data_IF_222149535780
#
_entry.id   IF_222149535780
#
_cell.length_a   1.000
_cell.length_b   1.000
_cell.length_c   1.000
_cell.angle_alpha   90.00
_cell.angle_beta   90.00
_cell.angle_gamma   90.00
#
_symmetry.space_group_name_H-M   'P 1'
#
loop_
_entity.id
_entity.type
_entity.pdbx_description
1 polymer ?
#
# COMPACT_ATOMS: atom_id res chain seq x y z
N UNK A 1 17.59 16.78 -18.37
CA UNK A 1 16.70 16.30 -18.25
C UNK A 1 17.32 15.59 -17.13
N UNK A 2 18.73 15.15 -16.67
CA UNK A 2 18.69 14.09 -15.36
C UNK A 2 19.10 14.85 -14.26
N UNK A 3 18.92 16.40 -13.82
CA UNK A 3 18.57 16.90 -12.43
C UNK A 3 17.25 16.15 -11.67
N UNK A 4 16.08 16.07 -12.27
CA UNK A 4 14.85 16.06 -11.67
C UNK A 4 14.77 14.89 -10.92
N UNK A 5 15.77 13.88 -10.98
CA UNK A 5 15.55 12.90 -11.00
C UNK A 5 16.28 12.32 -9.44
N UNK A 6 17.81 13.50 -9.44
CA UNK A 6 18.30 13.00 -8.01
C UNK A 6 17.54 12.76 -7.00
N UNK A 7 16.57 13.70 -6.46
CA UNK A 7 15.95 13.70 -5.48
C UNK A 7 15.62 12.36 -4.93
N UNK A 8 15.55 11.36 -5.59
CA UNK A 8 14.97 9.86 -5.78
C UNK A 8 15.97 9.30 -5.30
N UNK A 9 17.58 9.25 -5.82
CA UNK A 9 18.48 8.48 -5.65
C UNK A 9 18.35 7.92 -4.32
N UNK A 10 17.95 8.07 -3.20
CA UNK A 10 18.19 7.67 -1.70
C UNK A 10 17.18 6.61 -1.78
N UNK A 11 16.03 6.32 -2.74
CA UNK A 11 15.30 5.47 -2.63
C UNK A 11 15.57 4.26 -3.19
N UNK A 12 16.64 3.32 -2.65
CA UNK A 12 17.42 2.07 -3.75
C UNK A 12 16.03 1.18 -3.68
N UNK A 13 15.36 1.06 -3.12
CA UNK A 13 14.17 -0.21 -3.12
C UNK A 13 12.96 -0.21 -4.12
N UNK A 14 13.27 0.72 -4.16
CA UNK A 14 12.21 1.32 -6.06
C UNK A 14 12.77 1.72 -6.88
N UNK A 15 12.33 1.72 -7.95
CA UNK A 15 12.64 2.25 -9.33
C UNK A 15 11.62 3.36 -9.25
N UNK A 16 12.49 4.72 -9.97
CA UNK A 16 11.71 5.69 -9.98
C UNK A 16 11.96 6.40 -11.39
N UNK A 17 10.95 6.51 -12.27
CA UNK A 17 11.10 7.43 -13.52
C UNK A 17 9.77 7.80 -13.75
N UNK A 18 10.52 8.98 -15.25
CA UNK A 18 9.37 10.27 -15.27
C UNK A 18 8.59 9.57 -16.59
N UNK A 19 7.76 8.57 -16.97
CA UNK A 19 7.72 8.45 -18.24
C UNK A 19 7.27 9.69 -19.38
N UNK A 20 6.66 10.75 -18.28
CA UNK A 20 6.09 11.69 -19.11
C UNK A 20 6.29 12.72 -18.32
N UNK A 21 6.24 14.19 -18.93
CA UNK A 21 6.16 15.32 -18.37
C UNK A 21 5.22 15.49 -17.28
N UNK A 22 5.49 15.73 -16.03
CA UNK A 22 4.15 16.13 -14.72
C UNK A 22 4.36 14.68 -14.07
N UNK A 23 4.06 13.32 -14.84
CA UNK A 23 4.44 11.92 -14.61
C UNK A 23 5.32 11.06 -13.82
N UNK A 24 5.15 11.43 -12.38
CA UNK A 24 6.10 10.10 -12.00
C UNK A 24 5.92 8.78 -11.40
N UNK A 25 6.73 8.09 -12.14
CA UNK A 25 6.21 6.80 -11.96
C UNK A 25 6.99 5.85 -10.71
N UNK A 26 6.40 4.85 -9.87
CA UNK A 26 7.45 4.49 -8.66
C UNK A 26 6.96 2.78 -9.21
N UNK A 27 7.90 1.89 -9.17
CA UNK A 27 7.85 0.59 -9.23
C UNK A 27 8.63 0.09 -7.94
N UNK A 28 7.64 -0.87 -7.42
CA UNK A 28 8.29 -2.16 -6.57
C UNK A 28 8.59 -2.89 -6.93
N UNK A 29 9.72 -3.52 -7.16
CA UNK A 29 10.27 -4.27 -7.67
C UNK A 29 11.08 -5.12 -6.92
N UNK A 30 10.70 -6.84 -6.67
CA UNK A 30 11.70 -7.84 -6.13
C UNK A 30 11.95 -8.71 -6.13
N UNK A 31 12.38 -9.24 -7.43
CA UNK A 31 13.13 -10.02 -8.50
C UNK A 31 13.17 -11.34 -7.87
N UNK A 32 11.84 -12.59 -8.22
CA UNK A 32 11.86 -13.52 -7.86
C UNK A 32 11.05 -13.61 -6.59
N UNK A 33 10.22 -12.58 -5.96
CA UNK A 33 9.90 -12.66 -4.40
C UNK A 33 7.97 -11.88 -4.86
N UNK A 34 7.69 -11.43 -6.22
CA UNK A 34 6.54 -11.47 -6.10
C UNK A 34 6.16 -9.78 -5.28
N UNK A 35 7.52 -9.15 -5.48
CA UNK A 35 7.27 -7.58 -5.02
C UNK A 35 7.01 -7.66 -3.52
N UNK A 36 7.43 -8.34 -3.02
CA UNK A 36 7.92 -8.64 -1.10
C UNK A 36 8.32 -7.61 -0.82
N UNK A 37 7.97 -6.80 -0.13
CA UNK A 37 8.41 -5.76 1.13
C UNK A 37 9.41 -5.99 1.98
N UNK A 38 10.81 -5.75 1.85
CA UNK A 38 11.93 -6.15 2.73
C UNK A 38 11.89 -4.35 3.19
N UNK A 39 12.91 -4.89 4.71
CA UNK A 39 13.03 -2.96 5.19
C UNK A 39 13.47 -2.14 4.68
N UNK A 40 14.42 -2.08 3.52
CA UNK A 40 14.43 -1.07 2.62
C UNK A 40 13.50 -0.62 2.19
N UNK A 41 12.81 -1.23 1.54
CA UNK A 41 11.27 -0.79 0.90
C UNK A 41 10.44 -0.41 1.89
N UNK A 42 10.44 -1.15 3.28
CA UNK A 42 9.06 -0.76 3.67
C UNK A 42 9.61 0.83 4.49
N UNK A 43 10.76 1.31 4.55
CA UNK A 43 11.14 2.78 4.93
C UNK A 43 11.17 3.35 3.87
N UNK A 44 11.61 2.92 2.43
CA UNK A 44 11.69 4.21 1.57
C UNK A 44 10.43 4.16 0.87
N UNK A 45 9.11 3.48 0.94
CA UNK A 45 7.83 3.59 0.58
C UNK A 45 6.98 4.45 1.72
N UNK A 46 7.63 4.21 3.00
CA UNK A 46 7.16 5.58 4.34
C UNK A 46 7.87 7.07 3.56
N UNK A 47 9.11 7.08 3.34
CA UNK A 47 9.51 8.50 2.87
C UNK A 47 9.54 8.98 1.85
N UNK A 48 9.29 8.37 0.79
CA UNK A 48 9.19 8.99 -0.56
C UNK A 48 8.52 9.84 -1.02
N UNK A 49 7.29 9.71 -0.28
CA UNK A 49 6.01 10.88 -0.44
C UNK A 49 5.92 12.19 -0.20
N UNK A 50 6.71 12.76 1.27
CA UNK A 50 7.23 13.94 1.51
C UNK A 50 7.68 14.92 0.03
N UNK A 51 8.84 13.82 -0.25
CA UNK A 51 9.32 13.76 -1.67
C UNK A 51 8.67 14.18 -3.23
N UNK A 52 8.10 13.35 -3.09
CA UNK A 52 7.32 13.43 -4.39
C UNK A 52 6.07 14.94 -4.08
N UNK A 53 5.73 14.79 -2.79
CA UNK A 53 4.88 16.23 -2.61
C UNK A 53 5.29 17.41 -2.91
N UNK A 54 6.63 17.65 -2.57
CA UNK A 54 7.11 18.94 -2.97
C UNK A 54 8.12 19.06 -4.43
N UNK A 55 7.90 17.64 -4.80
CA UNK A 55 8.61 18.00 -6.21
C UNK A 55 7.70 18.50 -7.27
N UNK A 56 8.71 19.81 -7.86
CA UNK A 56 7.42 20.57 -8.86
C UNK A 56 7.26 20.30 -10.16
N UNK A 57 8.21 19.21 -11.06
CA UNK A 57 8.48 18.55 -12.14
C UNK A 57 6.96 17.30 -11.77
N UNK A 58 6.62 17.12 -10.93
CA UNK A 58 5.29 16.02 -11.09
C UNK A 58 4.50 16.71 -10.37
N UNK A 59 3.27 16.30 -11.49
CA UNK A 59 1.44 16.63 -10.72
C UNK A 59 0.69 15.50 -10.64
N UNK A 60 1.27 14.39 -11.28
CA UNK A 60 0.81 13.23 -10.52
C UNK A 60 1.71 11.87 -11.03
N UNK A 61 1.22 11.09 -9.80
CA UNK A 61 1.91 9.72 -9.30
C UNK A 61 1.13 8.19 -9.59
N UNK A 62 1.75 7.52 -10.55
CA UNK A 62 1.59 6.18 -10.66
C UNK A 62 2.49 5.19 -9.98
N UNK A 63 1.98 4.49 -9.44
CA UNK A 63 2.53 3.35 -8.00
C UNK A 63 1.88 1.95 -8.86
N UNK A 64 3.19 1.20 -8.95
CA UNK A 64 2.81 -0.96 -9.44
C UNK A 64 4.05 -1.38 -8.77
N UNK A 65 3.66 -2.29 -9.29
CA UNK A 65 4.78 -4.17 -9.01
C UNK A 65 5.78 -4.08 -10.74
N UNK A 66 6.72 -4.69 -10.22
CA UNK A 66 7.26 -4.98 -11.53
C UNK A 66 6.83 -6.59 -11.92
N UNK A 67 6.90 -6.89 -13.10
CA UNK A 67 6.56 -8.58 -13.37
C UNK A 67 5.54 -8.68 -13.13
N UNK A 68 3.99 -7.84 -13.45
CA UNK A 68 2.86 -8.15 -13.56
C UNK A 68 2.59 -8.63 -12.17
N UNK A 69 2.95 -8.32 -10.87
CA UNK A 69 2.41 -8.13 -9.38
C UNK A 69 2.58 -6.85 -8.92
N UNK A 70 1.46 -6.87 -8.10
CA UNK A 70 1.62 -5.38 -7.08
C UNK A 70 2.68 -5.85 -6.01
N UNK A 71 2.19 -6.40 -5.11
CA UNK A 71 3.52 -7.13 -3.99
C UNK A 71 2.36 -8.37 -2.89
N UNK A 72 3.51 -9.19 -2.71
CA UNK A 72 3.12 -10.31 -1.74
C UNK A 72 3.26 -9.94 -0.29
N UNK A 73 3.41 -8.52 -0.16
CA UNK A 73 3.66 -8.32 1.27
C UNK A 73 4.62 -7.91 1.86
N UNK A 74 5.00 -8.13 2.82
CA UNK A 74 6.05 -8.11 3.93
C UNK A 74 6.89 -9.16 4.11
N UNK A 75 8.38 -8.88 3.64
CA UNK A 75 9.71 -10.29 3.44
C UNK A 75 9.62 -10.92 4.91
N UNK A 76 9.29 -12.41 4.72
CA UNK A 76 9.43 -12.75 6.01
C UNK A 76 10.66 -13.07 7.37
N UNK A 77 11.67 -12.28 6.68
CA UNK A 77 12.43 -12.44 7.05
C UNK A 77 12.60 -11.30 8.08
N UNK A 78 11.94 -9.70 7.54
CA UNK A 78 11.61 -8.89 7.86
C UNK A 78 10.76 -8.57 8.82
N UNK A 79 9.50 -9.84 8.87
CA UNK A 79 8.38 -10.21 9.64
C UNK A 79 9.45 -11.08 11.24
N UNK A 80 10.02 -11.89 10.78
CA UNK A 80 11.39 -12.61 12.10
C UNK A 80 11.79 -11.32 12.95
N UNK A 81 12.55 -10.24 12.06
CA UNK A 81 13.12 -9.18 12.74
C UNK A 81 12.49 -8.60 13.39
N UNK A 82 11.03 -8.38 13.34
CA UNK A 82 9.54 -7.78 13.98
C UNK A 82 9.29 -8.62 15.28
N UNK A 83 9.59 -9.55 15.39
CA UNK A 83 9.33 -10.47 16.23
C UNK A 83 10.32 -10.08 17.25
N UNK A 84 11.78 -10.31 17.05
CA UNK A 84 12.53 -10.70 17.40
C UNK A 84 12.84 -9.63 18.28
N UNK A 85 13.58 -8.29 17.33
CA UNK A 85 13.61 -7.35 18.57
C UNK A 85 12.64 -5.82 18.41
N UNK A 86 12.70 -5.48 19.72
CA UNK A 86 12.02 -4.48 20.46
C UNK A 86 12.22 -3.31 19.53
N UNK A 87 13.18 -3.18 19.26
CA UNK A 87 14.08 -1.76 18.91
C UNK A 87 12.91 -1.28 17.25
N UNK A 88 13.85 -2.68 16.49
CA UNK A 88 13.48 -2.57 15.21
C UNK A 88 11.91 -2.40 14.85
N UNK A 89 10.58 -3.37 15.47
CA UNK A 89 9.52 -3.10 15.92
C UNK A 89 8.79 -2.01 15.93
N UNK A 90 9.73 -0.94 16.67
CA UNK A 90 9.53 0.19 16.91
C UNK A 90 9.96 0.97 15.31
N UNK A 91 10.41 0.82 14.94
CA UNK A 91 11.01 1.37 14.07
C UNK A 91 10.12 1.26 12.58
N UNK A 92 9.74 0.04 12.52
CA UNK A 92 8.82 -0.67 11.62
C UNK A 92 7.16 0.11 12.43
N UNK A 93 6.86 0.24 13.58
CA UNK A 93 5.81 1.18 13.72
C UNK A 93 5.86 2.60 13.43
N UNK A 94 7.10 3.34 13.24
CA UNK A 94 6.96 4.58 13.01
C UNK A 94 6.90 4.64 11.27
N UNK A 95 7.35 3.68 10.57
CA UNK A 95 7.23 3.62 9.10
C UNK A 95 6.06 3.12 8.57
N UNK A 96 5.35 2.31 9.35
CA UNK A 96 4.05 1.98 8.79
C UNK A 96 3.22 3.12 8.73
N UNK A 97 3.48 4.14 10.13
CA UNK A 97 2.91 5.12 10.33
C UNK A 97 3.11 6.23 9.29
N UNK A 98 4.09 6.57 8.80
CA UNK A 98 5.19 7.40 8.00
C UNK A 98 4.11 7.24 6.97
N UNK A 99 4.09 5.58 6.31
CA UNK A 99 3.63 5.54 5.17
C UNK A 99 2.19 6.08 4.62
N UNK A 100 1.20 5.66 5.67
CA UNK A 100 -0.11 6.00 5.51
C UNK A 100 -0.20 7.68 5.84
N UNK A 101 0.47 8.69 6.87
CA UNK A 101 0.07 10.17 7.01
C UNK A 101 0.78 10.34 5.66
N UNK A 102 1.72 10.11 5.23
CA UNK A 102 2.52 11.07 4.01
C UNK A 102 1.76 10.62 2.60
N UNK A 103 1.44 9.09 2.53
CA UNK A 103 0.46 9.33 1.42
C UNK A 103 -0.83 10.34 2.11
N UNK A 104 -1.64 10.89 2.61
CA UNK A 104 -2.80 11.31 3.43
C UNK A 104 -2.05 12.93 3.00
N UNK A 105 -1.23 13.09 3.27
CA UNK A 105 -0.44 14.37 3.07
C UNK A 105 0.29 14.94 2.04
N UNK A 106 0.92 13.86 1.06
CA UNK A 106 0.91 14.10 -0.66
C UNK A 106 0.18 14.94 -1.00
N UNK A 107 0.39 16.03 -1.63
CA UNK A 107 -0.58 17.13 -2.09
C UNK A 107 -0.75 16.36 -3.86
N UNK A 108 -0.12 15.31 -4.52
CA UNK A 108 0.34 15.03 -5.84
C UNK A 108 -0.86 14.05 -5.93
N UNK A 109 -1.85 13.44 -6.94
CA UNK A 109 -2.70 12.82 -7.00
C UNK A 109 -1.60 11.43 -7.16
N UNK A 110 -2.64 10.09 -6.49
CA UNK A 110 -1.57 9.37 -6.60
C UNK A 110 -2.54 8.42 -7.19
N UNK A 111 -2.04 7.44 -8.39
CA UNK A 111 -2.82 5.94 -9.02
C UNK A 111 -2.36 5.17 -8.85
N UNK A 112 -2.76 4.13 -8.37
CA UNK A 112 -2.19 2.53 -8.28
C UNK A 112 -2.76 1.61 -8.69
N UNK A 113 -1.81 1.07 -9.61
CA UNK A 113 -2.06 -0.28 -10.98
C UNK A 113 -1.62 -1.64 -10.24
N UNK A 114 -2.87 -2.48 -9.90
CA UNK A 114 -2.89 -3.59 -8.70
C UNK A 114 -2.92 -4.65 -10.07
N UNK A 115 -1.83 -5.48 -9.93
CA UNK A 115 -2.02 -6.56 -10.89
C UNK A 115 -1.81 -7.87 -9.85
N UNK A 116 -2.82 -9.26 -10.08
CA UNK A 116 -2.58 -10.25 -9.68
C UNK A 116 -2.31 -10.29 -8.27
N UNK A 117 -1.59 -9.73 -7.50
CA UNK A 117 -2.24 -10.02 -5.95
C UNK A 117 -1.43 -8.65 -5.09
N UNK A 118 -2.24 -8.04 -4.26
CA UNK A 118 -1.63 -7.03 -3.10
C UNK A 118 -1.68 -7.68 -1.72
N UNK A 119 -0.82 -7.48 -1.11
CA UNK A 119 -1.13 -8.32 0.35
C UNK A 119 -0.02 -7.18 1.32
N UNK A 120 -0.14 -7.26 2.72
CA UNK A 120 -0.06 -6.24 3.68
C UNK A 120 0.75 -4.78 3.51
N UNK A 121 1.33 -4.50 3.56
CA UNK A 121 2.29 -3.01 3.26
C UNK A 121 2.23 -3.25 1.89
N UNK A 122 2.16 -3.42 0.68
CA UNK A 122 2.07 -3.50 -0.43
C UNK A 122 0.46 -3.37 -0.72
N UNK A 123 -0.46 -3.71 -0.13
CA UNK A 123 -1.73 -3.40 -0.30
C UNK A 123 -1.96 -2.07 0.64
N UNK A 124 -1.18 -1.59 1.78
CA UNK A 124 -0.89 -0.34 1.88
C UNK A 124 -1.01 0.92 1.17
N UNK A 125 -0.20 0.47 0.39
CA UNK A 125 0.50 1.82 -0.46
C UNK A 125 -0.75 1.60 -1.61
N UNK A 126 -1.30 0.44 -1.81
CA UNK A 126 -2.38 -0.07 -3.13
C UNK A 126 -3.16 0.92 -2.62
N UNK A 127 -4.28 0.74 -1.61
CA UNK A 127 -5.59 1.01 -0.82
C UNK A 127 -5.12 3.01 -0.50
N UNK A 128 -4.20 3.13 -0.26
CA UNK A 128 -3.88 4.25 -0.05
C UNK A 128 -3.95 5.87 -0.98
N UNK A 129 -3.64 5.29 -2.08
CA UNK A 129 -3.64 5.94 -3.59
C UNK A 129 -5.19 6.47 -3.61
N UNK A 130 -5.35 7.71 -4.24
CA UNK A 130 -6.37 8.19 -4.45
C UNK A 130 -7.13 7.60 -5.77
N UNK A 131 -6.70 7.14 -6.57
CA UNK A 131 -7.10 6.00 -7.52
C UNK A 131 -6.45 4.42 -7.71
N UNK A 132 -7.31 3.45 -7.41
CA UNK A 132 -7.23 2.29 -7.94
C UNK A 132 -7.83 1.53 -9.01
N UNK A 133 -6.47 1.68 -9.89
CA UNK A 133 -6.78 0.46 -11.07
C UNK A 133 -6.43 -0.94 -10.27
N UNK A 134 -7.44 -2.04 -10.65
CA UNK A 134 -7.18 -3.15 -10.56
C UNK A 134 -7.53 -4.15 -11.30
N UNK A 135 -6.68 -5.70 -11.40
CA UNK A 135 -7.58 -6.46 -12.48
C UNK A 135 -8.13 -7.47 -12.04
N UNK A 136 -9.27 -7.88 -12.18
CA UNK A 136 -10.84 -8.43 -12.23
C UNK A 136 -10.23 -9.43 -11.58
N UNK A 137 -9.27 -10.34 -11.71
CA UNK A 137 -8.47 -11.68 -11.18
C UNK A 137 -7.77 -11.35 -10.18
N UNK A 138 -7.19 -9.96 -10.04
CA UNK A 138 -6.16 -9.90 -9.02
C UNK A 138 -6.33 -10.27 -7.07
N UNK A 139 -5.83 -10.95 -6.86
CA UNK A 139 -6.06 -11.66 -5.19
C UNK A 139 -5.44 -10.29 -4.10
N UNK A 140 -6.70 -9.38 -3.46
CA UNK A 140 -6.78 -8.92 -2.09
C UNK A 140 -6.49 -9.83 -1.17
N UNK A 141 -5.76 -9.72 -0.18
CA UNK A 141 -5.80 -10.34 1.13
C UNK A 141 -4.93 -9.57 2.39
N UNK A 142 -5.96 -8.40 2.99
CA UNK A 142 -5.08 -8.62 4.26
C UNK A 142 -5.23 -9.92 4.95
N UNK A 143 -3.54 -10.44 5.11
CA UNK A 143 -3.10 -11.41 5.86
C UNK A 143 -3.10 -11.25 7.88
N UNK A 144 -2.91 -10.99 8.36
CA UNK A 144 -3.19 -10.10 9.58
C UNK A 144 -3.57 -10.81 10.56
N UNK A 145 -4.29 -11.42 10.58
CA UNK A 145 -5.33 -12.26 11.90
C UNK A 145 -5.01 -13.78 11.23
N UNK A 146 -4.75 -13.82 10.39
CA UNK A 146 -3.96 -15.19 10.32
C UNK A 146 -2.70 -15.17 10.23
N UNK A 147 -1.72 -14.25 10.08
CA UNK A 147 -0.74 -14.03 10.84
C UNK A 147 -0.56 -14.16 12.57
N UNK A 148 -1.66 -13.76 13.09
CA UNK A 148 -1.45 -13.52 14.60
C UNK A 148 -1.70 -12.33 14.88
N UNK A 149 -1.55 -11.34 13.84
CA UNK A 149 -1.66 -10.10 14.66
C UNK A 149 -2.77 -8.94 14.20
N UNK A 150 -3.46 -8.10 14.95
CA UNK A 150 -4.10 -6.83 14.45
C UNK A 150 -4.13 -6.46 12.99
N UNK A 151 -5.21 -6.41 12.13
CA UNK A 151 -4.57 -5.79 10.47
C UNK A 151 -4.95 -4.26 10.78
N UNK A 152 -3.45 -3.71 11.10
CA UNK A 152 -3.42 -2.52 11.81
C UNK A 152 -2.63 -1.06 10.89
N UNK A 153 -1.80 -2.07 9.91
CA UNK A 153 -1.24 -1.28 9.06
C UNK A 153 -1.59 0.02 8.18
N UNK A 154 -2.69 -0.09 7.61
CA UNK A 154 -3.58 0.58 7.00
C UNK A 154 -5.20 0.15 7.24
N UNK A 155 -5.64 -0.33 7.67
CA UNK A 155 -7.10 -1.31 7.30
C UNK A 155 -7.96 -0.87 8.01
N UNK A 156 -7.80 -0.49 9.25
CA UNK A 156 -8.82 0.48 10.36
C UNK A 156 -8.97 1.84 9.36
N UNK A 157 -7.94 2.29 8.83
CA UNK A 157 -8.20 3.81 8.41
C UNK A 157 -9.24 3.96 7.13
N UNK A 158 -8.77 2.75 6.34
CA UNK A 158 -8.98 2.94 4.70
C UNK A 158 -9.78 2.00 4.43
N UNK A 159 -10.24 1.01 4.68
CA UNK A 159 -11.73 -0.28 4.43
C UNK A 159 -13.06 0.70 4.79
N UNK A 160 -13.52 0.91 6.15
CA UNK A 160 -14.42 0.94 6.45
C UNK A 160 -15.04 2.21 5.76
N UNK A 161 -14.06 3.32 5.16
CA UNK A 161 -14.31 4.49 4.52
C UNK A 161 -14.71 4.24 2.95
N UNK A 162 -14.22 3.17 2.43
CA UNK A 162 -14.40 2.36 1.34
C UNK A 162 -15.09 1.97 0.75
N UNK A 163 -15.57 0.39 1.92
CA UNK A 163 -16.47 -0.84 1.13
C UNK A 163 -17.23 -0.76 2.78
N UNK A 164 -17.22 0.22 3.77
CA UNK A 164 -18.37 0.27 5.04
C UNK A 164 -18.22 -0.84 6.04
N UNK A 165 -18.21 -0.50 7.33
CA UNK A 165 -17.47 -1.24 8.49
C UNK A 165 -18.27 -3.16 7.97
N UNK A 166 -19.69 -3.14 7.79
CA UNK A 166 -19.83 -4.78 7.85
C UNK A 166 -18.73 -5.33 6.74
N UNK A 167 -18.20 -5.04 5.54
CA UNK A 167 -17.31 -5.36 4.91
C UNK A 167 -16.11 -5.52 5.30
N UNK A 168 -15.86 -4.55 5.66
CA UNK A 168 -14.21 -4.26 6.07
C UNK A 168 -14.21 -5.38 7.57
N UNK A 169 -14.78 -5.62 8.46
CA UNK A 169 -14.94 -6.33 9.48
C UNK A 169 -14.66 -8.20 8.81
N UNK A 170 -15.53 -8.39 8.15
CA UNK A 170 -16.08 -9.82 7.51
C UNK A 170 -14.49 -9.85 7.05
N UNK A 171 -13.89 -8.90 5.97
CA UNK A 171 -12.46 -9.71 5.54
C UNK A 171 -11.40 -9.41 6.18
N UNK A 172 -11.41 -8.37 7.38
CA UNK A 172 -10.21 -8.22 8.31
C UNK A 172 -10.24 -9.16 9.54
N UNK A 173 -11.10 -9.50 9.43
CA UNK A 173 -11.12 -10.91 10.81
C UNK A 173 -11.43 -11.73 10.28
N UNK A 174 -11.72 -12.60 9.07
CA UNK A 174 -11.84 -13.82 8.27
C UNK A 174 -10.21 -14.12 7.19
N UNK A 175 -9.68 -12.75 6.79
CA UNK A 175 -8.68 -12.88 6.03
C UNK A 175 -8.86 -13.73 5.08
N UNK A 176 -10.42 -13.84 4.68
CA UNK A 176 -10.83 -14.27 2.77
C UNK A 176 -10.51 -13.15 1.85
N UNK A 177 -9.85 -14.28 0.85
CA UNK A 177 -9.35 -13.18 0.07
C UNK A 177 -10.61 -12.82 -1.38
N UNK A 178 -10.24 -11.55 -1.74
CA UNK A 178 -11.16 -10.88 -2.80
C UNK A 178 -10.32 -10.99 -3.83
N UNK A 179 -11.65 -11.20 -4.76
CA UNK A 179 -10.82 -10.74 -6.37
C UNK A 179 -11.34 -9.33 -6.22
N UNK A 180 -10.39 -8.92 -7.74
CA UNK A 180 -10.60 -7.46 -8.19
C UNK A 180 -11.68 -7.07 -8.21
N UNK A 181 -12.61 -8.17 -9.05
CA UNK A 181 -14.14 -7.42 -9.62
C UNK A 181 -14.91 -7.28 -8.26
N UNK A 182 -14.80 -8.45 -7.05
CA UNK A 182 -15.24 -8.42 -5.72
C UNK A 182 -15.24 -6.88 -5.05
N UNK A 183 -13.94 -6.78 -5.39
CA UNK A 183 -13.01 -5.43 -4.35
C UNK A 183 -13.87 -3.89 -5.28
N UNK A 184 -13.67 -4.05 -6.68
CA UNK A 184 -14.71 -3.16 -7.16
C UNK A 184 -16.41 -3.00 -6.57
N UNK A 185 -16.81 -4.28 -6.53
CA UNK A 185 -18.45 -4.44 -6.49
C UNK A 185 -18.83 -3.57 -5.16
N UNK A 186 -17.57 -4.12 -4.25
CA UNK A 186 -17.37 -3.51 -2.59
C UNK A 186 -17.64 -2.28 -2.76
N UNK A 187 -16.71 -1.27 -3.51
CA UNK A 187 -16.08 -0.07 -3.55
C UNK A 187 -14.66 -0.03 -2.34
N UNK A 188 -14.08 -1.26 -2.87
CA UNK A 188 -12.59 -1.03 -2.00
C UNK A 188 -11.40 -0.25 -2.98
N UNK A 189 -11.90 -0.85 -4.36
CA UNK A 189 -11.29 -0.27 -4.95
C UNK A 189 -11.97 0.81 -6.33
N UNK A 190 -11.49 1.76 -7.22
CA UNK A 190 -11.98 2.47 -7.68
C UNK A 190 -12.79 1.96 -9.37
N UNK A 191 -11.84 0.91 -9.46
CA UNK A 191 -12.21 0.08 -11.05
C UNK A 191 -11.71 -1.62 -11.16
N UNK A 192 -11.89 -1.65 -11.59
CA UNK A 192 -11.39 -3.67 -11.89
C UNK A 192 -11.56 -3.59 -13.67
N UNK A 193 -10.87 -3.57 -14.28
CA UNK A 193 -10.45 -4.00 -15.35
C UNK A 193 -9.72 -5.32 -16.07
N UNK A 194 -9.76 -5.16 -17.26
CA UNK A 194 -9.28 -6.77 -17.86
C UNK A 194 -7.75 -7.20 -17.12
N UNK A 195 -7.32 -7.49 -17.01
CA UNK A 195 -5.77 -8.45 -16.19
C UNK A 195 -4.59 -7.44 -16.79
N UNK A 196 -4.96 -7.49 -18.54
CA UNK A 196 -3.92 -7.27 -19.48
C UNK A 196 -3.99 -5.63 -19.20
N UNK A 197 -5.24 -5.18 -19.10
CA UNK A 197 -5.35 -3.55 -19.45
C UNK A 197 -5.15 -2.43 -18.17
N UNK A 198 -4.47 -3.53 -16.57
CA UNK A 198 -4.43 -2.64 -16.02
C UNK A 198 -3.54 -1.45 -15.67
N UNK A 199 -1.90 -1.75 -16.01
CA UNK A 199 -1.03 -0.72 -16.06
C UNK A 199 -1.49 0.21 -17.24
N UNK A 200 -1.92 -0.12 -18.57
CA UNK A 200 -2.67 1.31 -19.35
C UNK A 200 -3.81 1.72 -19.01
N UNK A 201 -4.85 1.49 -18.47
CA UNK A 201 -5.53 2.22 -17.85
C UNK A 201 -5.10 3.24 -16.60
N UNK A 202 -4.04 1.96 -15.83
CA UNK A 202 -3.60 3.20 -14.54
C UNK A 202 -3.19 4.43 -15.38
N UNK A 203 -2.21 4.38 -16.15
CA UNK A 203 -1.47 5.87 -17.20
C UNK A 203 -2.64 6.53 -17.77
N UNK A 204 -3.84 5.96 -18.47
CA UNK A 204 -4.90 6.54 -19.15
C UNK A 204 -5.25 7.91 -17.90
N UNK A 205 -5.41 6.96 -16.80
CA UNK A 205 -6.08 7.73 -15.80
C UNK A 205 -5.01 8.52 -15.27
N UNK A 206 -3.99 8.85 -15.20
CA UNK A 206 -2.81 9.66 -14.69
C UNK A 206 -2.51 10.64 -15.86
N UNK A 207 -2.76 10.22 -17.16
CA UNK A 207 -2.34 11.62 -18.17
C UNK A 207 -3.88 12.11 -17.92
N UNK A 208 -5.01 11.65 -17.62
CA UNK A 208 -6.25 13.17 -17.53
C UNK A 208 -6.06 13.87 -16.31
N UNK A 209 -5.41 13.29 -15.19
CA UNK A 209 -5.15 13.92 -14.18
C UNK A 209 -3.88 14.90 -14.35
N UNK A 210 -3.21 14.48 -15.10
CA UNK A 210 -2.14 15.34 -15.55
C UNK A 210 -2.47 16.91 -16.47
N UNK A 211 -3.15 16.28 -17.02
CA UNK A 211 -3.81 17.16 -17.96
C UNK A 211 -4.91 18.12 -17.26
N UNK A 212 -5.20 18.21 -15.84
CA UNK A 212 -6.23 18.87 -15.47
C UNK A 212 -5.63 19.58 -14.37
N UNK A 213 -6.65 21.04 -14.21
CA UNK A 213 -5.94 21.50 -13.32
C UNK A 213 -5.33 21.29 -11.98
N UNK A 214 -4.08 21.37 -12.27
CA UNK A 214 -3.16 20.56 -10.70
C UNK A 214 -3.39 20.88 -9.67
N UNK A 215 -3.63 22.38 -9.66
CA UNK A 215 -4.13 22.89 -8.26
C UNK A 215 -5.47 22.59 -7.85
N UNK A 216 -6.61 22.80 -8.65
CA UNK A 216 -7.80 22.14 -8.29
C UNK A 216 -8.17 20.32 -7.93
N UNK A 217 -7.11 19.59 -8.31
CA UNK A 217 -7.07 18.51 -8.07
C UNK A 217 -6.56 18.22 -6.84
N UNK A 218 -5.22 18.64 -6.36
CA UNK A 218 -4.47 18.98 -5.24
C UNK A 218 -5.20 19.05 -4.40
N UNK A 219 -6.12 20.02 -4.08
CA UNK A 219 -7.00 21.02 -2.87
C UNK A 219 -8.27 20.06 -3.02
N UNK A 220 -8.58 19.44 -3.74
CA UNK A 220 -9.71 18.45 -4.01
C UNK A 220 -9.28 17.10 -3.34
N UNK A 221 -8.20 16.41 -3.86
CA UNK A 221 -7.67 15.12 -2.68
C UNK A 221 -7.52 15.97 -1.18
N UNK A 222 -6.35 17.09 -0.98
CA UNK A 222 -6.39 17.42 0.31
C UNK A 222 -7.75 18.06 1.60
N UNK A 223 -8.82 18.16 0.31
CA UNK A 223 -10.13 17.88 1.26
C UNK A 223 -10.66 17.08 1.52
N UNK A 224 -11.08 15.94 0.69
CA UNK A 224 -11.41 14.80 0.85
C UNK A 224 -10.70 13.84 1.96
N UNK A 225 -9.11 13.94 2.01
CA UNK A 225 -8.11 13.13 2.58
C UNK A 225 -8.60 13.83 4.23
N UNK A 226 -9.64 14.50 4.89
CA UNK A 226 -9.81 15.11 6.09
C UNK A 226 -10.87 13.66 6.75
N UNK A 227 -11.31 13.11 5.82
CA UNK A 227 -12.26 12.02 6.18
C UNK A 227 -11.32 11.30 6.87
N UNK A 228 -9.98 10.90 6.17
CA UNK A 228 -8.81 9.91 6.61
C UNK A 228 -8.36 10.24 8.11
N UNK A 229 -8.28 11.53 8.18
CA UNK A 229 -7.34 12.08 9.24
C UNK A 229 -8.32 11.82 10.43
N UNK A 230 -9.88 12.15 10.24
CA UNK A 230 -10.60 11.39 11.29
C UNK A 230 -10.57 10.44 11.87
N UNK A 231 -10.20 9.48 10.79
CA UNK A 231 -10.10 7.97 11.30
C UNK A 231 -8.53 8.05 11.94
N UNK A 232 -8.13 8.70 11.90
CA UNK A 232 -6.64 8.76 12.16
C UNK A 232 -6.05 8.22 13.88
N UNK A 233 -6.91 8.35 14.71
CA UNK A 233 -7.10 7.86 16.46
C UNK A 233 -7.38 6.24 16.17
N UNK A 234 -8.12 6.20 14.95
CA UNK A 234 -8.19 4.56 15.16
C UNK A 234 -7.26 3.86 14.35
N UNK A 235 -6.47 4.28 13.25
CA UNK A 235 -5.40 3.69 12.92
C UNK A 235 -4.44 3.60 13.57
N UNK A 236 -3.89 5.07 14.76
CA UNK A 236 -2.76 4.85 15.48
C UNK A 236 -3.31 3.75 16.98
N UNK A 237 -4.22 3.71 16.75
CA UNK A 237 -4.71 2.32 18.16
C UNK A 237 -4.73 0.93 17.18
N UNK A 238 -4.55 1.04 15.85
CA UNK A 238 -5.03 -0.80 15.07
C UNK A 238 -3.22 -0.58 14.82
N UNK A 239 -2.27 -0.02 14.57
CA UNK A 239 -1.25 -0.38 14.36
C UNK A 239 -0.32 -0.24 15.63
N UNK A 240 -0.66 0.34 16.34
CA UNK A 240 0.18 -0.11 17.96
C UNK A 240 -0.38 -1.31 18.42
N UNK A 241 -1.97 -1.94 18.35
CA UNK A 241 -2.27 -3.20 18.67
C UNK A 241 -1.50 -4.42 17.28
N UNK A 242 -1.47 -4.09 16.35
CA UNK A 242 0.01 -4.78 15.47
C UNK A 242 0.83 -5.20 15.98
N UNK A 243 1.54 -4.23 16.70
CA UNK A 243 2.76 -4.18 17.00
C UNK A 243 2.98 -4.68 18.26
N UNK A 244 1.85 -4.83 18.80
CA UNK A 244 1.93 -5.08 20.43
C UNK A 244 1.71 -7.05 19.83
N UNK A 245 0.79 -7.24 19.29
CA UNK A 245 0.71 -8.52 18.44
C UNK A 245 2.19 -9.27 18.24
N UNK A 246 2.72 -9.06 17.43
CA UNK A 246 3.84 -9.23 17.10
C UNK A 246 4.99 -9.58 18.29
N UNK A 247 4.33 -9.30 19.83
CA UNK A 247 5.59 -9.42 20.65
C UNK A 247 4.77 -10.55 21.19
N UNK A 248 3.50 -11.33 20.93
CA UNK A 248 3.25 -12.68 21.57
C UNK A 248 3.63 -13.44 21.19
N UNK A 249 2.69 -14.64 21.26
CA UNK A 249 2.83 -16.08 20.57
C UNK A 249 2.25 -16.15 19.28
N UNK A 250 1.08 -15.86 19.45
CA UNK A 250 0.42 -15.98 18.42
C UNK A 250 1.09 -15.92 16.71
N UNK A 251 1.87 -14.81 16.73
CA UNK A 251 2.68 -14.51 15.15
C UNK A 251 4.20 -16.01 15.40
N UNK A 252 4.01 -16.17 15.76
CA UNK A 252 4.97 -17.70 15.78
C UNK A 252 4.80 -18.62 15.37
N UNK A 253 3.04 -19.09 15.62
CA UNK A 253 2.34 -20.20 14.89
C UNK A 253 1.61 -19.50 13.73
N UNK A 254 1.99 -18.65 13.62
CA UNK A 254 1.20 -18.21 11.99
C UNK A 254 2.35 -17.95 11.03
N UNK A 255 3.55 -17.56 11.54
CA UNK A 255 4.66 -17.33 10.44
C UNK A 255 5.21 -19.25 10.20
N UNK A 256 5.01 -20.04 11.20
CA UNK A 256 5.33 -21.31 10.93
C UNK A 256 4.45 -22.22 10.05
N UNK A 257 3.22 -21.87 10.23
CA UNK A 257 1.77 -22.02 9.36
C UNK A 257 1.91 -21.99 7.90
N UNK A 258 2.67 -20.34 7.78
CA UNK A 258 2.11 -19.87 6.40
C UNK A 258 3.82 -20.73 5.92
N UNK A 259 4.75 -20.84 6.39
CA UNK A 259 6.03 -21.53 5.76
C UNK A 259 6.16 -23.51 5.87
N UNK A 260 5.13 -23.91 6.58
CA UNK A 260 4.68 -25.03 6.49
C UNK A 260 3.33 -25.68 5.29
N UNK A 261 2.57 -24.48 4.36
CA UNK A 261 1.73 -23.94 4.05
C UNK A 261 0.38 -25.09 4.64
N UNK A 262 -0.01 -24.59 5.90
CA UNK A 262 -1.21 -25.30 6.73
C UNK A 262 -1.59 -23.92 6.98
N UNK A 263 -2.81 -24.44 7.73
CA UNK A 263 -3.50 -23.75 8.79
C UNK A 263 -2.75 -23.33 10.21
N UNK A 264 -2.82 -21.97 10.36
CA UNK A 264 -2.58 -21.55 12.07
C UNK A 264 -3.06 -22.72 12.70
N UNK A 265 -2.71 -22.90 13.69
CA UNK A 265 -3.39 -23.42 15.31
C UNK A 265 -3.08 -22.31 16.67
N UNK A 266 -3.97 -21.43 16.61
CA UNK A 266 -3.87 -20.71 17.43
C UNK A 266 -4.54 -21.14 18.74
#
# INVERSE_FOLDING_TARGET
MSDSLERYQEFTGLSIDRPDEGLLRIVIDTPGKLNAVDATKHANLADVWPVVSRDPDTNVVVVHGAGGAFSAGGDMAMIDDIMADPRYRAEVFREARDLVYNMIDCSKPIVSAIEKVAVGAGLATALMADISVCGRSTHIIDGHTKLGVAAGDHAAIIWPLLCGMAKAKYYLMTCEPLTGEEAERIGLVSMAVDDDAVIETAMEVAARLNAGSAQAIQWTKLTLNNWLRMAGPAFDASVALEMLGFAGPDPVEGVAAIREKRAPRF
#
